data_IF_100700403300
#
_entry.id   IF_100700403300
#
_cell.length_a   1.000
_cell.length_b   1.000
_cell.length_c   1.000
_cell.angle_alpha   90.00
_cell.angle_beta   90.00
_cell.angle_gamma   90.00
#
_symmetry.space_group_name_H-M   'P 1'
#
loop_
_entity.id
_entity.type
_entity.pdbx_description
1 polymer ?
#
# COMPACT_ATOMS: atom_id res chain seq x y z
N UNK A 1 4.74 -9.16 -3.90
CA UNK A 1 6.58 -10.07 -4.28
C UNK A 1 7.42 -9.81 -4.18
N UNK A 2 8.01 -8.40 -4.24
CA UNK A 2 9.31 -7.86 -4.39
C UNK A 2 9.30 -7.12 -3.35
N UNK A 3 8.42 -6.38 -2.62
CA UNK A 3 8.21 -5.38 -1.48
C UNK A 3 8.00 -6.10 -0.21
N UNK A 4 7.21 -7.16 -0.25
CA UNK A 4 6.93 -7.53 0.52
C UNK A 4 8.20 -8.72 1.44
N UNK A 5 9.06 -9.09 0.06
CA UNK A 5 10.00 -9.64 0.24
C UNK A 5 11.79 -9.13 0.96
N UNK A 6 11.37 -8.42 0.29
CA UNK A 6 12.05 -7.16 0.83
C UNK A 6 12.23 -6.49 1.83
N UNK A 7 11.03 -6.43 2.43
CA UNK A 7 10.44 -5.93 3.77
C UNK A 7 11.24 -7.35 4.92
N UNK A 8 10.30 -8.43 4.57
CA UNK A 8 10.77 -9.84 5.23
C UNK A 8 12.15 -10.10 5.57
N UNK A 9 12.90 -9.39 4.34
CA UNK A 9 14.67 -9.23 4.42
C UNK A 9 14.96 -8.47 5.52
N UNK A 10 15.05 -7.32 5.53
CA UNK A 10 15.01 -6.14 6.07
C UNK A 10 14.73 -6.38 7.87
N UNK A 11 13.23 -7.25 7.98
CA UNK A 11 13.05 -7.35 9.16
C UNK A 11 13.73 -8.75 10.00
N UNK A 12 14.24 -9.28 9.30
CA UNK A 12 14.92 -10.64 9.66
C UNK A 12 16.85 -9.87 9.57
N UNK A 13 17.08 -9.11 9.47
CA UNK A 13 18.37 -8.62 9.99
C UNK A 13 18.20 -7.96 11.11
N UNK A 14 17.66 -7.14 11.44
CA UNK A 14 17.09 -6.63 12.80
C UNK A 14 18.14 -5.58 13.02
N UNK A 15 17.80 -4.73 14.49
CA UNK A 15 19.11 -4.00 14.78
C UNK A 15 18.15 -2.69 14.23
N UNK A 16 19.30 -1.77 13.88
CA UNK A 16 19.19 -0.62 13.30
C UNK A 16 18.74 -0.48 11.63
N UNK A 17 18.75 -1.35 11.15
CA UNK A 17 18.59 -1.98 9.31
C UNK A 17 17.45 -1.95 9.59
N UNK A 18 16.72 -2.92 10.48
CA UNK A 18 15.04 -3.18 10.41
C UNK A 18 14.64 -1.63 11.05
N UNK A 19 14.85 -0.81 12.05
CA UNK A 19 14.41 0.09 12.28
C UNK A 19 14.14 1.49 11.50
N UNK A 20 15.50 1.42 10.70
CA UNK A 20 15.40 2.78 9.36
C UNK A 20 14.52 2.10 8.51
N UNK A 21 14.77 0.89 8.00
CA UNK A 21 14.15 0.25 6.39
C UNK A 21 12.71 0.17 6.30
N UNK A 22 12.66 -0.51 7.53
CA UNK A 22 11.26 -1.03 8.01
C UNK A 22 10.23 -0.03 7.69
N UNK A 23 10.10 1.36 8.39
CA UNK A 23 9.50 2.43 8.06
C UNK A 23 9.30 2.99 6.74
N UNK A 24 10.79 3.14 6.06
CA UNK A 24 10.87 3.76 4.45
C UNK A 24 9.90 2.93 3.85
N UNK A 25 9.60 1.41 3.88
CA UNK A 25 8.78 0.34 2.97
C UNK A 25 7.79 0.26 3.47
N UNK A 26 7.59 0.67 4.66
CA UNK A 26 6.02 0.65 4.51
C UNK A 26 5.44 2.18 4.08
N UNK A 27 5.93 3.55 3.92
CA UNK A 27 5.95 4.34 3.54
C UNK A 27 5.53 3.85 1.98
N UNK A 28 6.62 3.11 1.22
CA UNK A 28 6.57 3.15 -0.28
C UNK A 28 5.68 2.41 -0.40
N UNK A 29 4.91 1.26 0.35
CA UNK A 29 4.01 0.09 -0.21
C UNK A 29 2.58 1.26 0.01
N UNK A 30 2.65 1.69 0.68
CA UNK A 30 1.34 2.93 0.96
C UNK A 30 0.97 3.80 -0.17
N UNK A 31 2.56 4.55 -0.57
CA UNK A 31 2.64 5.32 -1.80
C UNK A 31 1.75 4.67 -2.69
N UNK A 32 2.90 3.54 -3.04
CA UNK A 32 2.36 2.83 -4.34
C UNK A 32 0.56 2.13 -4.50
N UNK A 33 -0.20 1.32 -3.12
CA UNK A 33 -1.40 1.41 -2.88
C UNK A 33 -2.12 2.73 -3.76
N UNK A 34 -2.37 3.67 -3.16
CA UNK A 34 -2.66 5.32 -3.43
C UNK A 34 -2.62 5.31 -4.67
N UNK A 35 -1.83 5.65 -5.40
CA UNK A 35 -0.63 5.76 -6.86
C UNK A 35 -1.94 4.27 -7.74
N UNK A 36 -1.56 3.40 -7.39
CA UNK A 36 -2.38 2.10 -8.74
C UNK A 36 -3.58 2.68 -8.44
N UNK A 37 -4.23 3.06 -7.10
CA UNK A 37 -5.85 3.45 -7.05
C UNK A 37 -6.20 4.71 -7.88
N UNK A 38 -5.74 5.70 -7.87
CA UNK A 38 -5.33 6.91 -8.39
C UNK A 38 -5.70 6.83 -9.91
N UNK A 39 -4.53 5.95 -10.60
CA UNK A 39 -4.48 5.96 -11.73
C UNK A 39 -4.97 4.87 -12.33
N UNK A 40 -5.74 3.74 -11.77
CA UNK A 40 -6.56 2.74 -12.03
C UNK A 40 -7.95 3.52 -12.82
N UNK A 41 -8.18 4.49 -12.35
CA UNK A 41 -9.47 5.34 -12.47
C UNK A 41 -9.31 5.91 -14.12
N UNK A 42 -10.46 5.20 -14.85
CA UNK A 42 -10.91 5.51 -16.08
C UNK A 42 -10.22 4.28 -17.19
N UNK A 43 -9.34 3.42 -16.29
CA UNK A 43 -9.09 2.37 -17.16
C UNK A 43 -9.73 1.05 -17.19
N UNK A 44 -9.94 0.03 -18.08
CA UNK A 44 -10.98 -1.27 -17.64
C UNK A 44 -10.04 -2.34 -16.74
N UNK A 45 -9.34 -1.83 -15.85
CA UNK A 45 -8.59 -2.55 -14.68
C UNK A 45 -9.81 -2.67 -13.54
N UNK A 46 -10.28 -4.25 -13.18
CA UNK A 46 -11.56 -4.32 -12.52
C UNK A 46 -11.03 -4.22 -10.87
N UNK A 47 -11.78 -4.24 -9.86
CA UNK A 47 -11.30 -3.61 -8.29
C UNK A 47 -10.84 -5.01 -7.86
N UNK A 48 -10.90 -5.73 -8.22
CA UNK A 48 -10.31 -7.34 -8.38
C UNK A 48 -8.61 -7.59 -8.18
N UNK A 49 -8.68 -7.48 -9.44
CA UNK A 49 -7.20 -7.19 -10.24
C UNK A 49 -6.41 -6.30 -9.67
N UNK A 50 -6.95 -4.93 -9.05
CA UNK A 50 -6.52 -3.57 -8.41
C UNK A 50 -5.44 -4.14 -7.35
N UNK A 51 -6.93 -4.87 -6.56
CA UNK A 51 -6.60 -5.14 -5.53
C UNK A 51 -5.15 -6.45 -4.78
N UNK A 52 -5.33 -6.99 -6.23
CA UNK A 52 -3.78 -7.48 -6.40
C UNK A 52 -2.70 -7.14 -6.54
N UNK A 53 -2.38 -6.26 -6.94
CA UNK A 53 -1.35 -4.89 -7.10
C UNK A 53 -0.71 -4.57 -5.76
N UNK A 54 -1.69 -4.43 -4.84
CA UNK A 54 -0.98 -3.75 -3.89
C UNK A 54 -0.24 -4.57 -2.86
N UNK A 55 0.49 -4.10 -2.23
CA UNK A 55 1.82 -4.41 -1.20
C UNK A 55 1.07 -4.79 -0.24
N UNK A 56 1.37 -5.82 0.69
CA UNK A 56 1.02 -6.06 2.01
C UNK A 56 1.63 -5.94 3.09
N UNK A 57 2.34 -5.09 3.08
CA UNK A 57 3.98 -4.68 3.70
C UNK A 57 3.65 -3.49 4.61
N UNK A 58 2.63 -2.45 4.52
CA UNK A 58 2.37 -1.13 4.54
C UNK A 58 1.77 -1.08 5.81
N UNK A 59 1.32 0.53 6.31
CA UNK A 59 0.05 0.44 7.37
C UNK A 59 -1.23 0.57 6.97
N UNK A 60 -1.53 0.57 5.68
CA UNK A 60 -2.86 0.15 4.79
C UNK A 60 -3.63 -0.83 5.25
N UNK A 61 -2.30 -2.25 5.18
CA UNK A 61 -2.78 -3.34 5.57
C UNK A 61 -2.97 -3.10 6.71
N UNK A 62 -4.79 -4.64 7.00
CA UNK A 62 -5.54 -4.98 5.94
C UNK A 62 -6.34 -4.14 5.36
N UNK A 63 -7.47 -2.98 6.29
CA UNK A 63 -7.95 -2.62 6.13
C UNK A 63 -8.21 -1.39 5.22
N UNK A 64 -7.37 -0.22 5.02
CA UNK A 64 -6.75 0.57 4.06
C UNK A 64 -6.99 -0.03 2.70
N UNK A 65 -6.47 -0.82 2.70
CA UNK A 65 -6.21 -1.51 1.37
C UNK A 65 -7.73 -2.20 1.18
N UNK A 66 -8.81 -2.65 1.46
CA UNK A 66 -9.97 -3.17 1.35
C UNK A 66 -10.50 -2.49 1.07
N UNK A 67 -10.37 -0.67 1.50
CA UNK A 67 -11.01 0.47 1.42
C UNK A 67 -11.09 0.96 0.27
N UNK A 68 -9.46 1.25 -0.38
CA UNK A 68 -8.85 1.48 -1.33
C UNK A 68 -9.30 0.91 -2.77
N UNK A 69 -9.74 -0.76 -2.65
CA UNK A 69 -9.61 -1.87 -3.90
C UNK A 69 -11.29 -1.07 -4.50
N UNK A 70 -11.91 -0.51 -3.33
CA UNK A 70 -13.42 -0.12 -3.04
C UNK A 70 -13.50 0.95 -3.65
N UNK A 71 -12.58 1.93 -3.43
CA UNK A 71 -12.75 3.19 -3.91
C UNK A 71 -13.25 3.62 -5.51
N UNK A 72 -13.91 4.28 -5.76
CA UNK A 72 -14.20 4.82 -7.65
C UNK A 72 -14.37 6.35 -7.88
N UNK A 73 -13.68 6.98 -6.51
CA UNK A 73 -13.02 8.35 -6.93
C UNK A 73 -12.16 9.08 -5.85
N UNK A 74 -11.64 10.13 -6.13
CA UNK A 74 -10.66 10.67 -5.96
C UNK A 74 -10.99 11.16 -4.15
N UNK A 75 -11.96 11.90 -4.35
CA UNK A 75 -12.72 12.00 -2.22
C UNK A 75 -12.69 10.76 -1.37
N UNK A 76 -12.75 9.63 -2.13
CA UNK A 76 -12.57 8.57 -1.16
C UNK A 76 -11.38 7.75 -1.11
N UNK A 77 -10.39 7.80 -1.47
CA UNK A 77 -9.13 7.99 -1.71
C UNK A 77 -8.53 8.87 -0.70
N UNK A 78 -8.96 9.88 -0.71
CA UNK A 78 -8.68 11.34 0.38
C UNK A 78 -8.92 10.93 1.63
N UNK A 79 -10.45 10.58 1.77
CA UNK A 79 -11.10 9.94 2.88
C UNK A 79 -10.43 8.99 3.73
N UNK A 80 -9.72 7.86 2.76
CA UNK A 80 -9.05 6.55 3.78
C UNK A 80 -6.81 7.52 4.14
N UNK A 81 -6.93 8.11 3.14
CA UNK A 81 -5.78 9.13 3.47
C UNK A 81 -5.65 9.38 4.73
N UNK A 82 -6.89 10.38 5.05
CA UNK A 82 -7.28 11.11 6.01
C UNK A 82 -7.45 10.70 7.59
N UNK A 83 -7.41 9.06 7.76
CA UNK A 83 -7.15 8.09 8.66
C UNK A 83 -5.87 7.53 9.24
N UNK A 84 -4.78 7.64 8.01
CA UNK A 84 -3.21 7.03 8.25
C UNK A 84 -2.44 8.47 8.00
N UNK A 85 -1.87 8.77 9.41
CA UNK A 85 -0.80 9.91 9.21
C UNK A 85 0.50 9.49 9.20
#
# INVERSE_FOLDING_TARGET
AYLESFYKFCKSLGGTTADAMCPILEFEADRRAFIITINSFGTELSKEDRAKLFPHCGKLYPEGLAQLARADDYEQVKNVADYYP
#
